data_IF_401320745043
#
_entry.id   IF_401320745043
#
_cell.length_a   1.000
_cell.length_b   1.000
_cell.length_c   1.000
_cell.angle_alpha   90.00
_cell.angle_beta   90.00
_cell.angle_gamma   90.00
#
_symmetry.space_group_name_H-M   'P 1'
#
loop_
_entity.id
_entity.type
_entity.pdbx_description
1 polymer ?
#
# COMPACT_ATOMS: atom_id res chain seq x y z
N UNK A 1 -17.90 -19.92 8.42
CA UNK A 1 -18.74 -18.82 8.10
C UNK A 1 -18.13 -16.89 8.92
N UNK A 2 -18.21 -17.36 10.85
CA UNK A 2 -18.10 -16.55 11.42
C UNK A 2 -16.34 -16.47 11.03
N UNK A 3 -15.68 -16.88 11.04
CA UNK A 3 -14.17 -16.57 10.59
C UNK A 3 -13.66 -16.11 9.77
N UNK A 4 -14.49 -15.83 8.42
CA UNK A 4 -14.45 -15.52 7.36
C UNK A 4 -15.39 -13.98 6.89
N UNK A 5 -16.21 -13.46 8.05
CA UNK A 5 -16.42 -12.57 8.47
C UNK A 5 -15.73 -11.75 9.15
N UNK A 6 -14.80 -12.44 9.69
CA UNK A 6 -13.69 -11.84 10.73
C UNK A 6 -12.20 -11.14 9.81
N UNK A 7 -12.26 -12.09 9.37
CA UNK A 7 -11.22 -12.22 8.20
C UNK A 7 -12.00 -11.04 7.63
N UNK A 8 -12.88 -10.66 7.08
CA UNK A 8 -13.28 -9.51 5.94
C UNK A 8 -13.16 -8.41 6.83
N UNK A 9 -13.78 -7.65 8.07
CA UNK A 9 -13.49 -7.01 8.89
C UNK A 9 -12.06 -6.30 9.06
N UNK A 10 -11.05 -7.16 9.21
CA UNK A 10 -9.70 -6.71 9.70
C UNK A 10 -9.44 -6.70 8.47
N UNK A 11 -9.01 -7.24 7.46
CA UNK A 11 -8.50 -6.75 6.25
C UNK A 11 -9.36 -5.57 5.52
N UNK A 12 -10.72 -5.12 5.52
CA UNK A 12 -11.14 -4.11 5.31
C UNK A 12 -11.22 -2.91 5.61
N UNK A 13 -10.29 -2.88 7.49
CA UNK A 13 -10.11 -1.66 8.16
C UNK A 13 -8.59 -1.97 7.67
N UNK A 14 -8.14 -2.68 7.40
CA UNK A 14 -6.36 -2.64 7.14
C UNK A 14 -6.07 -1.98 5.64
N UNK A 15 -7.29 -2.42 4.88
CA UNK A 15 -7.22 -2.08 3.15
C UNK A 15 -7.55 -0.61 3.23
N UNK A 16 -8.85 -0.35 3.46
CA UNK A 16 -8.86 1.44 3.87
C UNK A 16 -7.84 1.74 4.45
N UNK A 17 -7.40 1.73 5.93
CA UNK A 17 -6.42 2.59 6.16
C UNK A 17 -5.37 2.52 5.45
N UNK A 18 -4.53 2.18 4.21
CA UNK A 18 -3.60 1.83 3.52
C UNK A 18 -3.83 2.90 2.23
N UNK A 19 -5.17 2.59 1.63
CA UNK A 19 -5.70 3.29 0.74
C UNK A 19 -6.00 4.84 1.08
N UNK A 20 -6.74 5.29 2.07
CA UNK A 20 -6.34 6.35 2.63
C UNK A 20 -4.76 7.45 2.77
N UNK A 21 -4.14 6.24 3.55
CA UNK A 21 -2.90 7.06 3.14
C UNK A 21 -2.30 6.79 2.10
N UNK A 22 -2.77 6.39 1.36
CA UNK A 22 -2.01 6.21 -0.36
C UNK A 22 -2.60 7.29 -1.00
N UNK A 23 -3.96 7.54 -0.71
CA UNK A 23 -4.36 9.17 -1.22
C UNK A 23 -4.16 10.38 -0.94
N UNK A 24 -3.70 10.34 0.56
CA UNK A 24 -2.99 11.52 1.24
C UNK A 24 -1.32 11.93 0.80
N UNK A 25 -0.71 10.46 0.41
CA UNK A 25 0.64 10.75 -0.68
C UNK A 25 0.12 11.09 -1.99
N UNK A 26 -0.92 10.51 -2.42
CA UNK A 26 -1.07 11.05 -4.08
C UNK A 26 -1.53 12.37 -3.99
N UNK A 27 -2.46 12.73 -3.39
CA UNK A 27 -2.94 14.18 -3.56
C UNK A 27 -2.60 15.22 -2.60
N UNK A 28 -2.45 14.96 -1.54
CA UNK A 28 -1.89 16.01 -0.86
C UNK A 28 -0.49 16.39 -0.57
N UNK A 29 -0.04 15.05 -1.26
CA UNK A 29 1.54 15.00 -0.61
C UNK A 29 2.05 15.12 0.74
N UNK A 30 1.60 14.78 1.40
CA UNK A 30 1.79 14.13 2.89
C UNK A 30 3.08 13.63 3.21
N UNK A 31 4.03 13.79 2.97
CA UNK A 31 5.14 13.11 2.73
C UNK A 31 5.88 12.67 4.08
N UNK A 32 5.14 13.41 5.34
CA UNK A 32 5.68 13.14 6.89
C UNK A 32 4.66 12.13 7.19
N UNK A 33 3.67 11.61 6.21
CA UNK A 33 3.43 9.97 6.25
C UNK A 33 4.21 8.81 5.81
N UNK A 34 5.31 9.13 5.56
CA UNK A 34 6.54 8.52 5.01
C UNK A 34 7.34 8.51 6.15
N UNK A 35 8.09 7.51 7.12
CA UNK A 35 9.21 7.40 8.02
C UNK A 35 10.30 8.37 6.95
N UNK A 36 10.91 9.21 7.68
CA UNK A 36 11.57 10.36 7.44
C UNK A 36 12.88 9.93 7.16
N UNK A 37 13.55 8.77 7.36
CA UNK A 37 14.69 8.01 6.75
C UNK A 37 14.63 7.67 5.38
N UNK A 38 13.36 7.29 5.00
CA UNK A 38 13.18 6.69 3.37
C UNK A 38 12.88 7.81 2.77
N UNK A 39 12.81 9.07 3.56
CA UNK A 39 12.98 10.58 2.27
C UNK A 39 14.23 11.67 2.47
N UNK A 40 14.91 11.31 3.77
CA UNK A 40 16.61 12.22 4.15
C UNK A 40 17.03 12.54 2.72
N UNK A 41 17.31 11.53 1.84
CA UNK A 41 18.86 11.44 0.90
C UNK A 41 17.45 12.20 -0.81
N UNK A 42 16.33 12.46 -0.73
CA UNK A 42 15.31 12.59 -1.46
C UNK A 42 15.81 13.67 -1.58
N UNK A 43 15.80 14.55 -2.94
CA UNK A 43 16.28 16.37 -3.31
C UNK A 43 14.77 16.65 -2.81
N UNK A 44 14.63 17.85 -2.92
CA UNK A 44 13.57 18.70 -2.34
C UNK A 44 12.50 19.03 -3.98
N UNK A 45 13.38 19.13 -5.07
CA UNK A 45 12.79 19.02 -6.47
C UNK A 45 11.72 17.84 -6.78
N UNK A 46 12.48 16.50 -5.93
CA UNK A 46 12.24 15.51 -6.48
C UNK A 46 11.05 15.22 -5.45
N UNK A 47 10.94 15.47 -4.52
CA UNK A 47 10.03 15.04 -3.30
C UNK A 47 8.36 14.85 -3.60
N UNK A 48 7.50 15.50 -4.21
CA UNK A 48 6.87 15.32 -4.91
C UNK A 48 5.83 14.27 -5.92
N UNK A 49 6.89 14.45 -6.52
CA UNK A 49 6.90 13.15 -7.38
C UNK A 49 7.49 11.88 -6.71
N UNK A 50 8.41 11.92 -5.75
CA UNK A 50 8.70 10.67 -4.97
C UNK A 50 7.30 10.12 -3.73
N UNK A 51 6.71 10.98 -3.48
CA UNK A 51 5.67 10.57 -2.66
C UNK A 51 4.17 10.26 -3.51
N UNK A 52 4.10 10.82 -4.86
CA UNK A 52 2.88 10.40 -5.44
C UNK A 52 3.44 8.85 -5.79
N UNK A 53 4.30 8.50 -5.97
CA UNK A 53 5.05 6.96 -6.20
C UNK A 53 4.39 6.57 -5.32
N UNK A 54 4.82 6.72 -3.98
CA UNK A 54 4.81 6.21 -2.64
C UNK A 54 3.21 5.85 -2.72
N UNK A 55 2.46 6.73 -2.53
CA UNK A 55 1.20 6.89 -2.68
C UNK A 55 0.69 5.84 -3.11
N UNK A 56 0.95 5.90 -4.79
CA UNK A 56 0.11 4.37 -5.46
C UNK A 56 0.53 3.34 -5.20
N UNK A 57 1.62 3.23 -4.56
CA UNK A 57 2.12 2.10 -4.03
C UNK A 57 1.13 1.78 -3.13
N UNK A 58 0.94 2.11 -2.21
CA UNK A 58 -0.09 2.29 -1.08
C UNK A 58 -1.83 2.00 -1.46
N UNK A 59 -1.89 2.77 -2.70
CA UNK A 59 -3.32 2.35 -2.86
C UNK A 59 -3.75 1.28 -3.80
N UNK A 60 -3.01 0.72 -4.41
CA UNK A 60 -2.12 -1.19 -5.28
C UNK A 60 -2.74 -2.07 -3.58
N UNK A 61 -1.61 -1.88 -3.11
CA UNK A 61 -1.79 -2.72 -1.75
C UNK A 61 -3.01 -2.31 -1.10
N UNK A 62 -3.59 -1.43 -0.81
CA UNK A 62 -5.11 -1.60 0.21
C UNK A 62 -5.74 -1.79 -0.75
N UNK A 63 -6.09 -1.51 -1.66
CA UNK A 63 -7.21 -2.33 -2.84
C UNK A 63 -6.97 -3.57 -2.55
N UNK A 64 -5.96 -4.49 -2.62
CA UNK A 64 -5.56 -5.89 -2.75
C UNK A 64 -6.30 -6.48 -1.32
N UNK A 65 -5.33 -5.56 -0.17
CA UNK A 65 -5.94 -5.92 0.93
C UNK A 65 -7.54 -6.10 0.93
N UNK A 66 -8.18 -5.16 0.95
CA UNK A 66 -9.45 -5.06 0.80
C UNK A 66 -10.12 -6.33 0.60
N UNK A 67 -10.00 -6.62 -1.04
CA UNK A 67 -10.10 -7.31 -1.43
C UNK A 67 -10.34 -9.08 -1.61
N UNK A 68 -9.42 -8.70 -0.63
CA UNK A 68 -8.87 -10.68 0.31
C UNK A 68 -10.03 -11.18 1.06
N UNK A 69 -10.47 -10.16 1.89
CA UNK A 69 -11.28 -10.65 2.54
C UNK A 69 -13.28 -10.37 1.97
N UNK A 70 -13.09 -9.79 1.10
CA UNK A 70 -14.30 -9.92 0.14
C UNK A 70 -14.65 -11.42 -0.27
N UNK A 71 -13.20 -11.74 -1.17
CA UNK A 71 -13.11 -12.67 -1.95
C UNK A 71 -13.38 -13.95 -1.21
N UNK A 72 -12.63 -14.57 0.29
CA UNK A 72 -12.67 -15.19 1.25
C UNK A 72 -14.13 -15.69 1.76
N UNK A 73 -14.73 -14.03 2.08
CA UNK A 73 -16.28 -14.17 2.46
C UNK A 73 -16.91 -14.31 1.35
N UNK A 74 -17.13 -14.52 0.72
CA UNK A 74 -18.26 -14.77 -0.88
C UNK A 74 -17.40 -16.53 -1.07
N UNK A 75 -16.29 -16.82 -1.51
CA UNK A 75 -15.83 -17.83 -1.56
C UNK A 75 -16.01 -19.01 -0.71
N UNK A 76 -15.56 -18.86 0.68
CA UNK A 76 -15.83 -19.51 1.63
C UNK A 76 -14.34 -20.72 1.63
N UNK A 77 -13.48 -19.93 1.26
CA UNK A 77 -11.93 -20.38 0.76
C UNK A 77 -10.80 -19.31 1.39
N UNK A 78 -10.09 -19.75 0.70
CA UNK A 78 -8.25 -18.89 1.26
C UNK A 78 -8.14 -17.82 -0.36
N UNK A 79 -8.63 -18.25 -1.62
CA UNK A 79 -8.55 -17.69 -2.80
C UNK A 79 -7.94 -16.21 -3.13
N UNK A 80 -9.13 -15.75 -1.92
CA UNK A 80 -8.64 -13.88 -1.69
C UNK A 80 -6.76 -13.47 -1.28
N UNK A 81 -6.53 -14.53 -0.59
CA UNK A 81 -4.90 -14.36 -0.34
C UNK A 81 -4.13 -14.40 -1.73
N UNK A 82 -4.70 -14.88 -3.08
CA UNK A 82 -4.10 -14.80 -4.50
C UNK A 82 -3.98 -13.54 -4.81
N UNK A 83 -4.81 -12.93 -3.93
CA UNK A 83 -5.50 -11.01 -4.73
C UNK A 83 -4.37 -9.90 -3.72
N UNK A 84 -3.66 -10.40 -2.15
CA UNK A 84 -3.22 -9.95 -1.27
C UNK A 84 -1.82 -10.53 -2.14
N UNK A 85 -1.45 -11.27 -2.13
CA UNK A 85 -0.13 -11.46 -2.70
C UNK A 85 0.01 -10.84 -4.10
N UNK A 86 -0.50 -10.91 -4.82
CA UNK A 86 0.09 -10.36 -6.31
C UNK A 86 0.04 -8.56 -6.18
N UNK A 87 -0.93 -8.07 -5.08
CA UNK A 87 -1.29 -6.59 -5.13
C UNK A 87 0.16 -6.16 -3.89
N UNK A 88 0.42 -6.79 -3.28
CA UNK A 88 1.58 -6.46 -2.15
C UNK A 88 2.82 -6.82 -3.34
N UNK A 89 3.19 -7.89 -3.71
CA UNK A 89 4.04 -7.60 -4.68
C UNK A 89 4.19 -6.65 -5.06
N UNK A 90 3.18 -6.14 -5.73
CA UNK A 90 3.30 -5.29 -7.22
C UNK A 90 3.58 -4.05 -6.33
N UNK A 91 2.84 -3.68 -4.76
CA UNK A 91 3.34 -2.14 -4.35
C UNK A 91 4.53 -2.56 -4.05
N UNK A 92 4.91 -3.21 -3.60
CA UNK A 92 6.48 -3.60 -3.22
C UNK A 92 7.41 -3.14 -3.99
N UNK A 93 7.19 -3.91 -5.23
CA UNK A 93 7.99 -3.06 -6.56
C UNK A 93 8.47 -1.94 -6.86
N UNK A 94 7.04 -1.46 -6.52
CA UNK A 94 7.12 0.41 -7.06
C UNK A 94 7.51 0.86 -5.60
N UNK A 95 7.59 0.80 -4.63
CA UNK A 95 8.23 1.06 -3.40
C UNK A 95 9.74 0.97 -3.47
N UNK A 96 10.07 -0.22 -4.04
CA UNK A 96 11.64 -0.18 -4.45
C UNK A 96 12.11 0.46 -5.40
N UNK A 97 11.22 0.46 -6.45
CA UNK A 97 11.72 1.47 -7.29
C UNK A 97 12.18 3.13 -7.12
N UNK A 98 10.41 3.17 -6.41
CA UNK A 98 10.70 5.14 -6.14
C UNK A 98 12.18 5.04 -4.86
N UNK A 99 12.34 3.98 -3.72
CA UNK A 99 13.84 4.05 -3.09
C UNK A 99 14.94 4.48 -3.49
N UNK A 100 15.06 3.35 -4.35
CA UNK A 100 16.21 3.26 -5.32
C UNK A 100 16.26 4.76 -6.65
N UNK A 101 15.06 5.22 -6.53
CA UNK A 101 15.59 6.03 -7.80
C UNK A 101 15.88 7.64 -7.46
N UNK A 102 15.05 7.73 -6.29
CA UNK A 102 14.76 9.04 -4.83
C UNK A 102 16.37 8.96 -3.82
N UNK A 103 15.76 8.07 -3.44
CA UNK A 103 16.59 8.10 -1.89
C UNK A 103 17.94 7.44 -1.92
N UNK A 104 18.38 6.37 -3.31
CA UNK A 104 19.65 6.16 -3.05
C UNK A 104 19.85 4.64 -2.49
N UNK A 105 18.79 4.21 -1.83
CA UNK A 105 19.00 2.66 -0.88
C UNK A 105 17.68 2.49 -0.51
N UNK A 106 17.34 1.62 -0.17
CA UNK A 106 15.97 0.80 0.71
C UNK A 106 15.42 1.86 1.91
N UNK A 107 16.58 2.08 2.72
CA UNK A 107 16.51 3.07 4.04
C UNK A 107 16.89 4.60 3.90
#
# INVERSE_FOLDING_TARGET
>A
MEQYILEMVITSVLGVFLFIVGILLLKKHMISLIHSYHYTNVKEEDKMIYTIKMGKAFIIMGIGIFLTGIIDCITTSLFGWLSFTISFIWGMILVVKAQKKFNGGMF
#
